data_IF_700234024232
#
_entry.id   IF_700234024232
#
_cell.length_a   1.000
_cell.length_b   1.000
_cell.length_c   1.000
_cell.angle_alpha   90.00
_cell.angle_beta   90.00
_cell.angle_gamma   90.00
#
_symmetry.space_group_name_H-M   'P 1'
#
loop_
_entity.id
_entity.type
_entity.pdbx_description
1 polymer ?
#
# COMPACT_ATOMS: atom_id res chain seq x y z
N UNK A 1 10.57 -10.62 2.79
CA UNK A 1 10.95 -11.92 2.28
C UNK A 1 11.11 -10.99 0.29
N UNK A 2 12.46 -11.08 -0.11
CA UNK A 2 12.44 -10.61 -1.35
C UNK A 2 12.71 -11.35 -2.74
N UNK A 3 12.26 -10.94 -3.86
CA UNK A 3 12.67 -11.81 -4.67
C UNK A 3 12.76 -10.60 -5.86
N UNK A 4 13.88 -11.29 -7.12
CA UNK A 4 13.98 -10.52 -8.19
C UNK A 4 12.96 -10.92 -9.54
N UNK A 5 12.32 -12.19 -9.15
CA UNK A 5 11.04 -12.63 -9.98
C UNK A 5 9.80 -12.05 -9.78
N UNK A 6 9.14 -12.08 -8.14
CA UNK A 6 8.32 -12.07 -7.94
C UNK A 6 7.92 -10.74 -7.11
N UNK A 7 9.04 -9.88 -6.84
CA UNK A 7 9.07 -8.66 -6.02
C UNK A 7 9.04 -9.05 -4.93
N UNK A 8 9.39 -7.68 -4.03
CA UNK A 8 9.73 -7.74 -2.34
C UNK A 8 8.54 -7.80 -1.97
N UNK A 9 8.19 -8.00 -0.74
CA UNK A 9 6.74 -8.04 0.11
C UNK A 9 7.33 -7.85 1.31
N UNK A 10 6.54 -7.49 2.35
CA UNK A 10 6.64 -7.01 3.82
C UNK A 10 5.87 -7.87 4.52
N UNK A 11 5.95 -9.15 5.39
CA UNK A 11 4.58 -9.56 5.63
C UNK A 11 4.63 -9.25 7.07
N UNK A 12 3.34 -9.25 7.86
CA UNK A 12 2.93 -8.10 8.65
C UNK A 12 1.81 -9.51 9.25
N UNK A 13 1.65 -9.89 10.74
CA UNK A 13 0.82 -10.86 11.17
C UNK A 13 0.19 -9.90 12.50
N UNK A 14 -1.40 -10.58 12.70
CA UNK A 14 -1.58 -9.60 13.95
C UNK A 14 -1.03 -10.43 14.86
N UNK A 15 -0.74 -11.71 15.00
CA UNK A 15 0.03 -11.70 16.25
C UNK A 15 1.39 -11.99 16.62
N UNK A 16 2.04 -11.82 17.61
CA UNK A 16 3.16 -11.72 17.90
C UNK A 16 4.17 -13.29 17.53
N UNK A 17 3.83 -14.14 17.64
CA UNK A 17 4.58 -15.19 17.21
C UNK A 17 4.58 -15.65 15.31
N UNK A 18 5.27 -14.75 15.17
CA UNK A 18 5.94 -15.09 14.11
C UNK A 18 7.25 -15.63 13.75
N UNK A 19 7.22 -16.80 13.38
CA UNK A 19 8.72 -17.60 13.08
C UNK A 19 9.29 -16.90 11.77
N UNK A 20 10.55 -16.70 11.71
CA UNK A 20 10.91 -16.66 10.20
C UNK A 20 10.25 -17.84 9.59
N UNK A 21 10.30 -17.35 8.05
CA UNK A 21 9.70 -18.17 7.08
C UNK A 21 10.57 -17.85 5.94
N UNK A 22 11.07 -19.29 5.20
CA UNK A 22 11.64 -19.29 4.52
C UNK A 22 11.14 -20.03 3.29
N UNK A 23 11.17 -19.08 1.77
CA UNK A 23 10.24 -19.75 1.04
C UNK A 23 10.73 -19.32 -0.44
N UNK A 24 10.68 -20.59 -0.98
CA UNK A 24 11.55 -20.28 -2.35
C UNK A 24 10.79 -19.24 -3.89
N UNK A 25 9.34 -19.65 -3.35
CA UNK A 25 8.55 -18.84 -4.03
C UNK A 25 7.43 -18.13 -3.13
N UNK A 26 6.58 -17.48 -3.75
CA UNK A 26 5.69 -16.44 -3.49
C UNK A 26 4.34 -17.41 -3.31
N UNK A 27 3.82 -18.30 -3.89
CA UNK A 27 3.09 -19.39 -3.56
C UNK A 27 3.48 -20.01 -2.35
N UNK A 28 4.34 -20.62 -2.26
CA UNK A 28 5.13 -21.18 -0.57
C UNK A 28 4.96 -20.32 0.23
N UNK A 29 5.54 -19.18 0.02
CA UNK A 29 5.47 -17.89 1.33
C UNK A 29 3.99 -17.88 1.47
N UNK A 30 2.87 -17.51 0.91
CA UNK A 30 1.83 -17.23 0.97
C UNK A 30 0.98 -18.38 1.82
N UNK A 31 1.38 -19.49 0.94
CA UNK A 31 0.92 -21.82 2.15
C UNK A 31 1.79 -21.29 3.60
N UNK A 32 2.39 -20.55 3.80
CA UNK A 32 3.65 -20.54 4.98
C UNK A 32 2.95 -19.93 6.12
N UNK A 33 2.17 -18.94 5.73
CA UNK A 33 2.20 -17.69 6.45
C UNK A 33 0.35 -18.07 7.16
N UNK A 34 -0.16 -17.49 8.19
CA UNK A 34 -0.93 -17.85 8.45
C UNK A 34 -2.53 -17.21 8.02
N UNK A 35 -3.41 -17.48 8.40
CA UNK A 35 -4.42 -16.21 8.25
C UNK A 35 -4.93 -15.19 8.41
N UNK A 36 -4.08 -14.92 9.98
CA UNK A 36 -3.72 -13.85 9.90
C UNK A 36 -2.73 -12.44 9.50
N UNK A 37 -2.49 -12.90 8.47
CA UNK A 37 -1.30 -12.48 8.02
C UNK A 37 -1.79 -11.67 6.10
N UNK A 38 -0.75 -10.47 6.22
CA UNK A 38 -0.77 -9.79 4.88
C UNK A 38 0.38 -10.18 4.35
N UNK A 39 0.82 -10.14 3.62
CA UNK A 39 1.49 -10.14 2.15
C UNK A 39 1.70 -8.66 1.24
N UNK A 40 2.62 -7.39 1.99
CA UNK A 40 2.14 -6.62 1.18
C UNK A 40 3.41 -6.29 -0.10
N UNK A 41 3.05 -6.42 -1.11
CA UNK A 41 3.59 -5.87 -2.03
C UNK A 41 4.59 -4.58 -1.56
N UNK A 42 5.79 -4.25 -1.98
CA UNK A 42 6.31 -3.21 -1.47
C UNK A 42 7.56 -2.33 -2.83
N UNK A 43 7.73 -1.29 -2.73
CA UNK A 43 8.01 -0.24 -3.92
C UNK A 43 7.72 -1.45 -5.42
N UNK A 44 6.05 -1.41 -5.21
CA UNK A 44 6.09 -2.30 -7.01
C UNK A 44 6.12 -1.70 -8.11
N UNK A 45 6.88 -0.50 -8.29
CA UNK A 45 7.25 0.26 -9.53
C UNK A 45 8.57 0.20 -10.03
N UNK A 46 9.55 -0.56 -9.75
CA UNK A 46 11.01 -1.41 -9.75
C UNK A 46 10.76 -2.23 -10.60
N UNK A 47 11.63 -2.41 -11.90
CA UNK A 47 10.96 -3.64 -12.77
C UNK A 47 11.27 -5.07 -12.82
N UNK A 48 10.25 -6.06 -13.64
CA UNK A 48 9.86 -7.31 -13.41
C UNK A 48 11.24 -7.91 -13.67
N UNK A 49 11.77 -8.42 -12.90
CA UNK A 49 13.49 -9.26 -12.26
C UNK A 49 14.13 -8.45 -11.63
N UNK A 50 13.56 -7.43 -11.07
CA UNK A 50 14.46 -6.31 -10.10
C UNK A 50 13.66 -5.55 -9.32
N UNK A 51 12.91 -6.98 -8.34
CA UNK A 51 12.39 -6.49 -7.15
C UNK A 51 11.09 -5.98 -7.92
N UNK A 52 10.70 -5.53 -8.40
CA UNK A 52 9.51 -5.08 -9.10
C UNK A 52 8.23 -6.37 -8.54
N UNK A 53 6.86 -5.57 -8.40
CA UNK A 53 6.15 -6.52 -8.25
C UNK A 53 5.56 -7.19 -9.79
N UNK A 54 5.22 -8.36 -9.45
CA UNK A 54 5.09 -9.36 -10.74
C UNK A 54 3.42 -9.81 -10.27
N UNK A 55 2.21 -9.09 -11.15
CA UNK A 55 1.17 -8.71 -11.11
C UNK A 55 0.51 -10.78 -11.04
N UNK A 56 1.27 -11.62 -12.11
CA UNK A 56 0.95 -12.58 -12.25
C UNK A 56 0.75 -13.46 -10.98
N UNK A 57 1.09 -12.86 -9.84
CA UNK A 57 1.43 -14.22 -8.79
C UNK A 57 0.57 -13.04 -7.69
N UNK A 58 0.00 -11.93 -7.77
CA UNK A 58 -0.69 -11.19 -7.06
C UNK A 58 -1.89 -11.79 -6.30
N UNK A 59 -2.30 -11.97 -5.11
CA UNK A 59 -3.46 -12.57 -4.49
C UNK A 59 -3.73 -11.78 -3.38
N UNK A 60 -5.28 -10.58 -3.76
CA UNK A 60 -5.97 -10.13 -3.15
C UNK A 60 -6.29 -10.01 -2.15
N UNK A 61 -6.73 -11.71 -1.83
CA UNK A 61 -6.90 -12.09 -0.54
C UNK A 61 -5.76 -12.54 0.99
N UNK A 62 -4.50 -12.04 0.25
CA UNK A 62 -3.38 -12.24 1.24
C UNK A 62 -2.93 -10.70 1.21
N UNK A 63 -3.15 -10.01 -0.07
CA UNK A 63 -2.47 -8.80 -0.47
C UNK A 63 -3.78 -7.57 -0.43
N UNK A 64 -4.24 -7.31 0.58
CA UNK A 64 -5.71 -6.27 0.14
C UNK A 64 -5.30 -5.04 0.08
N UNK A 65 -3.91 -4.89 0.15
CA UNK A 65 -2.97 -2.94 -0.18
C UNK A 65 -1.87 -3.81 -1.02
N UNK A 66 -1.44 -2.35 -1.54
CA UNK A 66 -0.29 -2.36 -1.92
C UNK A 66 0.77 -1.43 -1.64
N UNK A 67 1.79 -0.86 -1.44
CA UNK A 67 2.79 0.11 -1.71
C UNK A 67 2.91 0.79 -2.54
N UNK A 68 2.61 1.81 -2.54
CA UNK A 68 2.65 2.90 -4.10
C UNK A 68 3.52 3.50 -3.39
N UNK A 69 4.06 4.40 -2.36
CA UNK A 69 5.38 5.53 -1.84
C UNK A 69 6.00 5.17 -0.87
N UNK A 70 7.40 5.74 -0.96
CA UNK A 70 8.02 5.23 0.33
C UNK A 70 9.54 6.03 -0.05
N UNK A 71 10.74 6.36 0.62
CA UNK A 71 11.87 7.04 -0.17
C UNK A 71 11.88 6.27 -1.25
N UNK A 72 11.67 5.20 -1.98
CA UNK A 72 11.81 4.85 -3.27
C UNK A 72 11.00 5.90 -4.41
N UNK A 73 10.22 6.65 -3.61
CA UNK A 73 9.57 7.04 -4.86
C UNK A 73 8.32 6.80 -4.83
N UNK A 74 7.29 7.30 -6.14
CA UNK A 74 5.75 6.77 -6.16
C UNK A 74 5.82 5.93 -7.41
N UNK A 75 5.04 4.85 -7.45
CA UNK A 75 4.50 3.50 -8.15
C UNK A 75 3.23 3.85 -8.15
N UNK A 76 2.85 4.78 -8.33
CA UNK A 76 0.79 4.70 -8.42
C UNK A 76 0.76 4.87 -10.24
N UNK A 77 0.96 5.29 -10.81
CA UNK A 77 1.08 5.33 -12.50
C UNK A 77 2.29 6.19 -13.34
N UNK A 78 2.29 5.41 -14.25
CA UNK A 78 3.82 5.66 -15.10
C UNK A 78 4.12 7.23 -14.96
N UNK A 79 3.58 8.37 -15.29
CA UNK A 79 3.78 9.47 -15.16
C UNK A 79 3.52 9.99 -13.68
N UNK A 80 4.33 10.69 -12.59
CA UNK A 80 3.77 11.18 -12.03
C UNK A 80 5.12 12.14 -11.28
N UNK A 81 4.53 12.89 -10.29
CA UNK A 81 5.40 13.96 -9.86
C UNK A 81 7.05 13.79 -9.38
N UNK A 82 6.89 12.51 -8.42
CA UNK A 82 7.99 11.92 -7.29
C UNK A 82 8.47 10.97 -8.20
N UNK A 83 10.07 11.01 -8.60
CA UNK A 83 10.58 10.04 -9.32
C UNK A 83 11.14 8.94 -8.66
N UNK A 84 11.31 7.64 -8.98
CA UNK A 84 11.42 6.83 -8.11
C UNK A 84 13.55 7.03 -7.89
N UNK A 85 13.69 7.21 -6.43
CA UNK A 85 15.21 7.68 -5.91
C UNK A 85 15.97 6.87 -5.54
N UNK A 86 15.93 5.36 -6.39
CA UNK A 86 17.11 4.60 -5.90
C UNK A 86 17.16 3.84 -7.42
N UNK A 87 18.50 3.33 -7.72
CA UNK A 87 19.19 3.08 -8.85
C UNK A 87 18.67 1.34 -8.90
N UNK A 88 17.90 0.96 -8.59
CA UNK A 88 17.15 -0.56 -8.77
C UNK A 88 15.85 -0.28 -10.45
N UNK A 89 16.28 1.04 -10.65
CA UNK A 89 16.29 1.01 -12.53
C UNK A 89 15.05 2.57 -12.40
N UNK A 90 14.22 2.38 -13.12
CA UNK A 90 13.49 3.65 -13.70
C UNK A 90 12.09 2.94 -13.76
N UNK A 91 11.04 3.72 -13.28
CA UNK A 91 9.76 2.98 -12.99
C UNK A 91 9.50 2.43 -14.11
N UNK A 92 8.68 1.17 -14.03
CA UNK A 92 8.16 0.37 -15.07
C UNK A 92 6.77 0.81 -15.33
N UNK A 93 5.91 1.16 -16.20
CA UNK A 93 4.79 1.11 -16.15
C UNK A 93 3.82 -0.34 -15.69
N UNK A 94 4.36 -1.55 -16.03
CA UNK A 94 3.43 -2.50 -15.81
C UNK A 94 3.77 -3.39 -14.02
N UNK A 95 4.99 -1.91 -13.09
CA UNK A 95 4.94 -2.39 -11.57
C UNK A 95 3.45 -1.46 -11.34
N UNK A 96 3.19 -0.46 -11.92
CA UNK A 96 2.45 0.35 -11.29
C UNK A 96 0.95 -0.31 -10.70
N UNK A 97 0.39 0.50 -9.15
CA UNK A 97 -0.85 0.17 -8.98
C UNK A 97 -2.14 0.50 -10.19
N UNK A 98 -2.15 1.39 -10.94
CA UNK A 98 -2.98 1.56 -11.92
C UNK A 98 -2.79 0.49 -12.86
N UNK A 99 -1.46 0.20 -13.17
CA UNK A 99 -1.63 -1.33 -14.44
C UNK A 99 -2.22 -2.68 -13.42
N UNK A 100 -2.27 -2.66 -11.96
CA UNK A 100 -2.81 -4.08 -11.10
C UNK A 100 -4.30 -3.60 -11.04
N UNK A 101 -4.89 -2.16 -11.04
CA UNK A 101 -6.22 -2.16 -11.30
C UNK A 101 -6.94 -2.70 -12.49
N UNK A 102 -6.14 -1.91 -13.71
CA UNK A 102 -5.89 -2.30 -15.28
C UNK A 102 -6.34 -3.86 -15.19
N UNK A 103 -6.29 -4.70 -14.86
CA UNK A 103 -6.09 -6.36 -14.69
C UNK A 103 -7.20 -6.47 -13.93
N UNK A 104 -8.26 -5.55 -13.05
CA UNK A 104 -9.33 -6.08 -12.41
C UNK A 104 -8.85 -6.44 -10.95
N UNK A 105 -7.69 -6.70 -10.38
CA UNK A 105 -7.39 -6.55 -9.27
C UNK A 105 -7.81 -5.44 -7.96
N UNK A 106 -8.14 -6.25 -6.74
CA UNK A 106 -8.98 -5.43 -5.62
C UNK A 106 -8.11 -4.78 -4.75
N UNK A 107 -7.47 -3.72 -4.90
CA UNK A 107 -6.47 -3.26 -3.73
C UNK A 107 -6.64 -1.91 -3.29
N UNK A 108 -6.14 -1.96 -2.12
CA UNK A 108 -6.60 -0.46 -1.42
C UNK A 108 -5.07 -0.24 -1.65
N UNK A 109 -4.42 1.18 -1.28
CA UNK A 109 -2.87 1.70 -1.75
C UNK A 109 -2.37 2.58 -0.26
N UNK A 110 -0.94 2.03 0.03
CA UNK A 110 -0.62 2.84 1.29
C UNK A 110 0.63 3.23 0.89
N UNK A 111 1.34 4.63 1.72
CA UNK A 111 2.31 4.86 1.72
C UNK A 111 3.63 4.02 2.81
N UNK A 112 4.28 3.69 2.94
CA UNK A 112 5.37 3.38 4.15
C UNK A 112 6.42 4.27 4.07
N UNK A 113 7.65 4.34 4.98
CA UNK A 113 9.05 4.68 5.34
C UNK A 113 10.10 4.52 4.81
N UNK A 114 9.70 3.03 4.42
CA UNK A 114 11.33 1.71 4.01
C UNK A 114 12.19 2.62 4.62
N UNK A 115 12.60 3.53 5.54
CA UNK A 115 13.32 3.79 6.71
C UNK A 115 14.58 2.67 7.03
N UNK A 116 15.97 2.97 6.04
CA UNK A 116 16.78 1.78 6.60
C UNK A 116 17.51 2.20 7.90
N UNK A 117 17.77 3.15 8.69
CA UNK A 117 18.44 3.24 9.57
C UNK A 117 17.23 3.10 10.85
N UNK A 118 15.81 2.42 10.96
CA UNK A 118 15.18 1.79 11.64
C UNK A 118 14.22 2.90 12.55
N UNK A 119 13.76 3.75 12.06
CA UNK A 119 13.22 4.79 12.42
C UNK A 119 11.60 4.83 11.41
N UNK A 120 10.70 4.11 11.45
CA UNK A 120 9.23 3.41 11.07
C UNK A 120 8.67 4.84 11.08
N UNK A 121 7.43 5.33 10.55
CA UNK A 121 7.16 6.41 10.50
C UNK A 121 7.79 7.47 10.52
N UNK A 122 9.19 7.73 10.29
CA UNK A 122 9.97 9.17 10.03
C UNK A 122 9.36 10.27 9.23
N UNK A 123 9.20 11.61 9.46
CA UNK A 123 8.48 12.11 9.01
C UNK A 123 9.64 12.47 7.32
N UNK A 124 8.47 13.05 6.32
CA UNK A 124 8.86 12.98 5.03
C UNK A 124 8.55 12.06 4.26
N UNK A 125 8.76 10.75 4.62
CA UNK A 125 8.43 9.81 4.24
C UNK A 125 7.17 9.34 3.86
N UNK A 126 6.68 8.54 3.03
CA UNK A 126 5.23 7.59 2.99
C UNK A 126 4.69 7.50 4.21
N UNK A 127 3.69 7.44 4.72
CA UNK A 127 2.80 7.02 5.69
C UNK A 127 1.33 6.14 5.36
N UNK A 128 0.75 5.17 5.99
CA UNK A 128 -0.90 4.65 5.75
C UNK A 128 -1.28 5.52 6.14
N UNK A 129 -2.64 5.97 5.98
CA UNK A 129 -3.48 6.39 6.98
C UNK A 129 -4.64 5.27 7.07
N UNK A 130 -5.34 4.83 8.14
CA UNK A 130 -6.01 3.84 8.53
C UNK A 130 -7.72 4.83 9.05
N UNK A 131 -8.64 4.09 8.29
CA UNK A 131 -9.87 4.67 8.87
C UNK A 131 -10.44 3.98 9.70
N UNK A 132 -10.73 3.71 10.72
CA UNK A 132 -11.05 3.31 11.99
C UNK A 132 -11.90 3.84 13.17
N UNK A 133 -12.54 3.09 14.10
CA UNK A 133 -13.86 3.94 14.93
C UNK A 133 -12.71 3.55 16.43
N UNK A 134 -11.57 3.09 16.78
CA UNK A 134 -10.80 3.59 17.66
C UNK A 134 -9.38 2.89 17.35
N UNK A 135 -8.42 3.21 18.15
CA UNK A 135 -7.20 2.64 18.41
C UNK A 135 -6.69 1.00 18.37
N UNK A 136 -7.97 0.33 18.56
CA UNK A 136 -7.51 -0.99 19.26
C UNK A 136 -7.12 -2.05 17.75
N UNK A 137 -6.53 -2.79 18.19
CA UNK A 137 -5.58 -3.90 17.22
C UNK A 137 -6.75 -4.70 16.69
N UNK A 138 -7.84 -4.72 17.39
CA UNK A 138 -8.57 -5.41 16.20
C UNK A 138 -8.84 -5.08 15.59
N UNK A 139 -9.42 -3.71 15.96
CA UNK A 139 -10.14 -2.54 15.01
C UNK A 139 -9.68 -2.30 13.87
N UNK A 140 -8.15 -2.00 14.13
CA UNK A 140 -7.01 -1.84 13.09
C UNK A 140 -6.98 -2.86 12.35
N UNK A 141 -6.68 -3.53 12.25
CA UNK A 141 -6.98 -4.94 12.07
C UNK A 141 -7.72 -5.04 10.76
N UNK A 142 -8.85 -5.16 11.42
CA UNK A 142 -9.93 -4.94 10.60
C UNK A 142 -10.42 -4.38 9.62
N UNK A 143 -10.49 -2.89 9.73
CA UNK A 143 -9.68 -1.64 8.52
C UNK A 143 -8.96 -2.41 7.68
N UNK A 144 -7.67 -2.84 8.04
CA UNK A 144 -6.65 -3.09 6.98
C UNK A 144 -6.90 -4.21 5.89
N UNK A 145 -7.79 -5.21 6.68
CA UNK A 145 -8.71 -6.04 5.87
C UNK A 145 -9.37 -5.96 4.68
N UNK A 146 -10.26 -4.60 5.36
CA UNK A 146 -11.43 -4.04 4.52
C UNK A 146 -11.04 -2.93 3.18
N UNK A 147 -9.23 -2.91 3.40
CA UNK A 147 -8.60 -1.92 3.05
C UNK A 147 -9.32 -0.20 2.69
N UNK A 148 -9.93 -0.07 4.17
CA UNK A 148 -9.99 1.54 4.76
C UNK A 148 -8.48 2.04 5.02
N UNK A 149 -7.64 2.48 3.84
CA UNK A 149 -6.45 2.82 3.94
C UNK A 149 -6.34 3.38 2.85
N UNK A 150 -5.36 4.66 3.06
CA UNK A 150 -4.90 5.33 1.92
C UNK A 150 -3.16 5.63 1.86
N UNK A 151 -2.54 6.28 1.27
CA UNK A 151 -1.15 6.53 1.35
C UNK A 151 -1.32 8.05 1.25
N UNK A 152 -0.26 8.79 2.27
CA UNK A 152 0.22 10.00 2.58
C UNK A 152 1.71 9.77 2.06
N UNK A 153 2.04 10.91 1.63
CA UNK A 153 3.65 11.33 0.81
C UNK A 153 4.32 11.83 1.65
N UNK A 154 4.20 12.04 2.99
CA UNK A 154 4.84 12.78 3.57
C UNK A 154 4.29 13.38 5.13
N UNK A 155 3.32 14.64 4.67
CA UNK A 155 2.57 15.04 5.47
C UNK A 155 1.32 14.27 6.32
N UNK A 156 1.37 14.73 7.52
CA UNK A 156 -0.06 13.65 8.45
C UNK A 156 -1.59 14.29 7.70
N UNK A 157 -2.25 13.80 6.93
CA UNK A 157 -3.37 14.18 6.29
C UNK A 157 -4.21 13.50 6.96
N UNK A 158 -5.82 14.13 6.55
CA UNK A 158 -6.66 13.29 7.79
C UNK A 158 -8.05 12.95 6.01
N UNK A 159 -7.81 12.26 5.93
CA UNK A 159 -8.45 11.64 4.65
C UNK A 159 -9.86 11.07 4.40
N UNK A 160 -11.17 11.36 4.30
CA UNK A 160 -12.02 11.05 4.42
C UNK A 160 -12.96 11.37 3.13
N UNK A 161 -12.74 9.91 2.28
CA UNK A 161 -13.50 10.00 1.24
C UNK A 161 -14.35 9.05 0.95
N UNK A 162 -15.87 9.35 0.37
CA UNK A 162 -16.74 8.42 0.23
C UNK A 162 -17.63 8.70 -1.09
N UNK A 163 -18.11 7.51 -1.70
CA UNK A 163 -18.76 7.33 -3.16
C UNK A 163 -20.33 7.03 -1.92
N UNK A 164 -21.14 7.88 -2.18
CA UNK A 164 -22.54 7.10 -2.10
C UNK A 164 -22.53 6.86 -0.59
N UNK A 165 -21.92 7.31 0.08
CA UNK A 165 -21.98 7.18 1.59
C UNK A 165 -20.97 5.68 2.16
N UNK A 166 -20.39 5.30 1.15
CA UNK A 166 -19.61 3.83 1.50
C UNK A 166 -17.96 4.45 1.35
N UNK A 167 -17.32 4.19 2.24
CA UNK A 167 -15.82 4.71 2.59
C UNK A 167 -15.06 3.83 1.70
N UNK A 168 -13.58 4.59 1.51
CA UNK A 168 -12.63 3.68 1.20
C UNK A 168 -12.51 2.36 1.18
N UNK A 169 -12.74 1.67 0.22
CA UNK A 169 -12.13 -0.06 0.27
C UNK A 169 -13.20 -0.61 -0.06
N UNK A 170 -14.63 0.59 0.18
CA UNK A 170 -16.17 -0.66 -0.08
C UNK A 170 -16.06 -0.62 -1.55
N UNK A 171 -16.52 -1.85 -1.77
CA UNK A 171 -17.15 -2.08 -3.46
C UNK A 171 -18.43 -1.87 -3.62
N UNK A 172 -18.58 -0.96 -4.37
CA UNK A 172 -20.22 -0.13 -5.11
C UNK A 172 -20.87 -0.74 -6.27
N UNK A 173 -21.76 -0.58 -6.84
CA UNK A 173 -22.41 -0.89 -7.37
C UNK A 173 -22.32 0.60 -8.84
N UNK A 174 -21.94 0.45 -10.02
CA UNK A 174 -22.24 1.58 -10.66
C UNK A 174 -23.52 2.33 -10.62
N UNK A 175 -23.60 3.18 -10.71
CA UNK A 175 -24.42 4.23 -11.38
C UNK A 175 -24.62 5.05 -11.94
N UNK A 176 -25.33 5.72 -12.64
CA UNK A 176 -25.70 6.84 -13.48
C UNK A 176 -25.11 8.11 -13.17
N UNK A 177 -25.27 8.20 -11.82
CA UNK A 177 -24.55 9.78 -10.78
C UNK A 177 -24.40 9.09 -9.59
N UNK A 178 -23.66 9.55 -9.32
CA UNK A 178 -22.65 9.11 -7.41
C UNK A 178 -22.08 10.37 -7.11
N UNK A 179 -22.82 10.26 -5.58
CA UNK A 179 -22.64 11.14 -4.91
C UNK A 179 -21.49 11.28 -4.34
N UNK A 180 -20.23 12.11 -4.56
CA UNK A 180 -18.89 12.37 -4.13
C UNK A 180 -18.86 13.01 -2.97
N UNK A 181 -18.70 12.60 -1.43
CA UNK A 181 -17.73 13.10 -0.30
C UNK A 181 -16.49 13.14 0.31
N UNK A 182 -16.01 14.69 0.48
CA UNK A 182 -14.05 14.37 0.23
C UNK A 182 -13.93 15.38 1.27
N UNK A 183 -13.19 15.22 2.41
CA UNK A 183 -12.95 15.63 3.72
C UNK A 183 -11.38 15.65 3.47
N UNK A 184 -10.31 16.18 3.39
CA UNK A 184 -9.00 16.54 3.41
C UNK A 184 -8.75 17.81 4.72
N UNK A 185 -7.69 17.14 5.14
CA UNK A 185 -6.46 18.09 6.42
C UNK A 185 -5.28 17.76 6.47
N UNK A 186 -4.68 18.82 6.48
CA UNK A 186 -3.07 18.63 6.92
C UNK A 186 -2.94 18.85 8.70
N UNK A 187 -3.07 18.08 9.30
CA UNK A 187 -2.32 18.18 10.39
C UNK A 187 -1.52 19.16 11.11
N UNK A 188 -0.31 18.84 10.01
CA UNK A 188 0.46 19.58 10.19
C UNK A 188 0.29 21.38 10.27
N UNK A 189 0.69 22.80 11.00
CA UNK A 189 0.48 24.37 10.83
C UNK A 189 1.35 23.97 9.70
N UNK A 190 0.74 24.79 8.32
CA UNK A 190 1.06 25.13 7.33
C UNK A 190 2.16 26.61 7.90
N UNK A 191 3.16 26.63 8.21
CA UNK A 191 3.63 27.41 8.23
C UNK A 191 4.06 28.05 6.18
N UNK A 192 3.26 28.46 5.81
CA UNK A 192 3.71 28.83 4.27
C UNK A 192 3.38 31.09 4.44
N UNK A 193 5.07 30.71 4.85
CA UNK A 193 5.56 32.01 4.21
C UNK A 193 5.37 32.37 2.69
N UNK A 194 3.99 32.95 2.70
CA UNK A 194 4.20 33.63 1.27
C UNK A 194 5.04 34.15 0.76
#
# INVERSE_FOLDING_TARGET
WHSLKYGDHNVINKNFNLKLISADNIDTLKKSISKDSFVIPHHIGYGKNKRGINWDYFNESKSPFVEIFSMHGLSLEEVNSFKMLHDMGTLSGDGTATYGWSKGYKFGIIGSTDHHAGYPGSYGSGLIGVIAKNKKKSTLWSSLKNKNVYAVSGDKIELFFTINNKIMGSEIKKRKQNNISIYAKSLNEISHGI
#
